data_IF_059515747912
#
_entry.id   IF_059515747912
#
_cell.length_a   1.000
_cell.length_b   1.000
_cell.length_c   1.000
_cell.angle_alpha   90.00
_cell.angle_beta   90.00
_cell.angle_gamma   90.00
#
_symmetry.space_group_name_H-M   'P 1'
#
loop_
_entity.id
_entity.type
_entity.pdbx_description
1 polymer ?
#
# COMPACT_ATOMS: atom_id res chain seq x y z
N UNK A 1 13.56 -33.38 36.22
CA UNK A 1 13.07 -32.23 35.46
C UNK A 1 14.00 -30.74 35.79
N UNK A 2 15.11 -30.18 34.86
CA UNK A 2 15.06 -28.63 35.17
C UNK A 2 13.75 -27.94 34.95
N UNK A 3 13.47 -27.03 35.47
CA UNK A 3 12.37 -25.84 34.69
C UNK A 3 13.20 -25.16 33.90
N UNK A 4 13.20 -25.03 32.67
CA UNK A 4 13.93 -23.85 31.77
C UNK A 4 13.19 -22.56 31.99
N UNK A 5 13.75 -21.40 32.71
CA UNK A 5 13.35 -19.92 33.00
C UNK A 5 13.75 -19.40 31.51
N UNK A 6 12.73 -19.33 31.20
CA UNK A 6 12.39 -18.59 29.97
C UNK A 6 12.36 -17.19 29.93
N UNK A 7 13.03 -16.25 30.24
CA UNK A 7 13.15 -14.90 30.37
C UNK A 7 12.42 -13.98 29.31
N UNK A 8 10.78 -13.31 29.36
CA UNK A 8 10.28 -12.81 28.92
C UNK A 8 10.73 -11.61 28.11
N UNK A 9 10.85 -11.21 26.98
CA UNK A 9 11.05 -10.04 26.46
C UNK A 9 10.96 -8.92 27.49
N UNK A 10 9.25 -8.80 27.98
CA UNK A 10 9.07 -7.66 29.19
C UNK A 10 10.32 -7.66 30.37
N UNK A 11 10.48 -9.01 30.82
CA UNK A 11 11.61 -8.56 32.06
C UNK A 11 13.07 -8.11 31.33
N UNK A 12 13.32 -8.77 30.12
CA UNK A 12 14.54 -8.15 29.48
C UNK A 12 14.65 -6.63 29.60
N UNK A 13 13.64 -6.22 29.13
CA UNK A 13 13.74 -4.71 28.42
C UNK A 13 13.46 -3.83 30.00
N UNK A 14 12.78 -4.51 31.03
CA UNK A 14 12.81 -4.08 32.64
C UNK A 14 14.37 -4.11 33.20
N UNK A 15 14.92 -5.55 33.17
CA UNK A 15 16.23 -5.37 34.05
C UNK A 15 17.43 -4.79 32.86
N UNK A 16 17.58 -4.13 32.03
CA UNK A 16 18.14 -3.37 31.14
C UNK A 16 18.21 -1.84 31.43
N UNK A 17 16.77 -1.62 31.44
CA UNK A 17 16.44 -0.08 32.01
C UNK A 17 17.35 0.17 33.75
N UNK A 18 16.89 -1.12 34.81
CA UNK A 18 17.77 -1.15 35.76
C UNK A 18 19.28 -0.84 35.70
N UNK A 19 19.79 -1.71 35.37
CA UNK A 19 21.19 -2.07 34.85
C UNK A 19 22.15 -0.45 34.68
N UNK A 20 21.33 0.45 33.96
CA UNK A 20 21.80 1.78 33.21
C UNK A 20 21.78 2.84 34.35
N UNK A 21 20.86 2.21 35.20
CA UNK A 21 20.88 3.58 36.94
C UNK A 21 21.70 3.35 38.05
N UNK A 22 22.21 1.90 38.01
CA UNK A 22 23.17 1.97 39.22
C UNK A 22 24.65 2.40 38.88
N UNK A 23 24.90 2.52 37.12
CA UNK A 23 26.42 3.29 37.00
C UNK A 23 26.73 4.93 37.52
N UNK A 24 25.66 5.53 38.17
CA UNK A 24 26.16 6.94 38.22
C UNK A 24 26.45 7.01 40.02
N UNK A 25 26.44 6.34 40.57
CA UNK A 25 27.09 6.80 41.86
C UNK A 25 28.12 5.70 42.52
N UNK A 26 29.20 6.58 42.21
CA UNK A 26 30.45 6.76 42.45
C UNK A 26 31.42 7.43 41.66
N UNK A 27 32.04 8.21 42.92
CA UNK A 27 33.21 8.87 43.00
C UNK A 27 34.31 9.43 41.16
N UNK A 28 34.42 10.58 41.13
CA UNK A 28 35.63 11.45 40.91
C UNK A 28 36.15 10.39 39.73
N UNK A 29 36.20 10.47 38.33
CA UNK A 29 37.11 10.64 37.51
C UNK A 29 36.00 10.59 36.22
N UNK A 30 36.98 11.46 35.73
CA UNK A 30 36.13 11.71 34.10
C UNK A 30 36.25 11.18 33.21
N UNK A 31 35.86 9.92 33.08
CA UNK A 31 35.05 8.87 32.12
C UNK A 31 33.98 9.65 31.07
N UNK A 32 34.76 10.25 30.15
CA UNK A 32 33.88 10.47 29.11
C UNK A 32 32.69 9.67 29.15
N UNK A 33 31.63 10.03 28.82
CA UNK A 33 30.54 9.23 28.68
C UNK A 33 30.43 9.56 27.09
N UNK A 34 30.80 8.09 26.97
CA UNK A 34 30.27 8.36 25.06
C UNK A 34 28.69 8.25 24.93
N UNK A 35 28.24 9.31 24.97
CA UNK A 35 26.58 9.83 24.63
C UNK A 35 27.00 9.87 23.31
N UNK A 36 26.61 8.41 22.16
CA UNK A 36 26.25 8.00 20.91
C UNK A 36 25.09 9.18 20.86
N UNK A 37 24.53 9.92 21.40
CA UNK A 37 23.86 11.18 21.12
C UNK A 37 24.41 12.33 21.57
N UNK A 38 25.28 12.77 20.82
CA UNK A 38 25.40 14.43 21.58
C UNK A 38 24.24 15.33 21.73
N UNK A 39 24.56 16.24 22.46
CA UNK A 39 23.55 16.80 23.12
C UNK A 39 23.59 18.29 22.33
N UNK A 40 24.10 18.27 20.96
CA UNK A 40 23.68 19.45 20.49
C UNK A 40 22.35 19.21 19.97
N UNK A 41 21.55 21.05 19.98
CA UNK A 41 19.82 20.53 19.43
C UNK A 41 20.07 20.49 17.83
N UNK A 42 19.82 19.22 17.73
CA UNK A 42 19.32 17.83 16.40
C UNK A 42 19.12 19.10 15.35
N UNK A 43 20.14 19.74 14.45
CA UNK A 43 19.40 20.65 13.99
C UNK A 43 19.12 20.33 12.52
N UNK A 44 19.01 18.43 12.72
CA UNK A 44 18.04 17.77 12.10
C UNK A 44 16.44 16.98 12.61
N UNK A 45 16.44 18.02 13.50
CA UNK A 45 14.97 17.51 14.10
C UNK A 45 13.99 18.19 12.81
N UNK A 46 13.52 17.44 12.35
CA UNK A 46 12.12 17.34 10.92
C UNK A 46 11.27 18.19 12.26
N UNK A 47 11.19 19.48 12.31
CA UNK A 47 10.16 20.42 12.86
C UNK A 47 8.78 20.05 12.20
N UNK A 48 7.60 19.72 12.58
CA UNK A 48 6.07 19.51 12.45
C UNK A 48 6.31 20.80 11.38
N UNK A 49 5.59 20.27 9.95
CA UNK A 49 5.41 21.41 8.85
C UNK A 49 4.49 22.41 9.79
N UNK A 50 3.90 22.37 10.73
CA UNK A 50 2.18 22.71 11.36
C UNK A 50 2.33 22.03 12.83
N UNK A 51 1.86 22.70 13.99
CA UNK A 51 1.66 21.87 15.38
C UNK A 51 0.25 21.32 15.31
N UNK A 52 0.32 19.94 15.72
CA UNK A 52 -0.73 19.08 15.55
C UNK A 52 -2.00 19.55 15.87
N UNK A 53 -3.35 19.34 15.03
CA UNK A 53 -4.31 19.88 15.51
C UNK A 53 -4.85 21.27 14.46
N UNK A 54 -3.03 21.70 13.52
CA UNK A 54 -3.30 22.98 12.95
C UNK A 54 -3.49 22.61 11.63
N UNK A 55 -3.32 20.82 11.37
CA UNK A 55 -3.52 20.66 9.89
C UNK A 55 -4.59 20.78 9.09
N UNK A 56 -4.41 21.64 8.09
CA UNK A 56 -5.97 22.19 7.65
C UNK A 56 -5.72 20.84 6.63
N UNK A 57 -7.16 19.54 6.38
CA UNK A 57 -7.30 18.81 5.41
C UNK A 57 -8.36 19.60 4.17
N UNK A 58 -8.16 19.95 3.23
CA UNK A 58 -8.98 21.01 2.36
C UNK A 58 -9.93 19.43 1.95
N UNK A 59 -11.67 19.80 1.92
CA UNK A 59 -12.52 19.22 1.67
C UNK A 59 -12.48 18.42 0.03
N UNK A 60 -11.76 17.56 0.02
CA UNK A 60 -11.62 17.34 -1.53
C UNK A 60 -13.16 17.14 -2.18
N UNK A 61 -13.09 17.29 -3.37
CA UNK A 61 -14.71 16.72 -4.17
C UNK A 61 -14.85 15.90 -4.56
N UNK A 62 -15.83 15.46 -3.81
CA UNK A 62 -16.05 13.93 -4.66
C UNK A 62 -16.41 12.92 -5.87
N UNK A 63 -16.08 14.47 -6.81
CA UNK A 63 -16.00 14.34 -8.22
C UNK A 63 -14.58 14.86 -8.82
N UNK A 64 -14.05 14.20 -9.73
CA UNK A 64 -13.04 14.74 -10.42
C UNK A 64 -13.59 16.34 -11.00
N UNK A 65 -12.35 17.15 -10.61
CA UNK A 65 -12.67 18.83 -10.89
C UNK A 65 -13.52 18.95 -12.39
N UNK A 66 -12.65 18.51 -13.49
CA UNK A 66 -14.12 18.19 -15.14
C UNK A 66 -14.84 17.43 -15.11
N UNK A 67 -15.15 17.11 -13.90
CA UNK A 67 -16.57 16.04 -13.92
C UNK A 67 -16.71 15.00 -14.39
N UNK A 68 -16.04 14.84 -14.85
CA UNK A 68 -15.55 12.88 -15.94
C UNK A 68 -15.58 12.37 -14.62
N UNK A 69 -16.14 11.28 -15.32
CA UNK A 69 -16.03 9.84 -14.37
C UNK A 69 -15.36 8.99 -14.51
N UNK A 70 -14.34 8.61 -13.78
CA UNK A 70 -13.07 7.69 -13.63
C UNK A 70 -13.17 6.16 -14.01
N UNK A 71 -12.55 5.93 -14.60
CA UNK A 71 -12.91 4.36 -15.37
C UNK A 71 -11.48 3.53 -14.84
N UNK A 72 -11.89 2.79 -14.34
CA UNK A 72 -10.53 1.61 -13.55
C UNK A 72 -10.62 0.20 -14.07
N UNK A 73 -9.91 -0.06 -14.35
CA UNK A 73 -9.81 -1.42 -14.70
C UNK A 73 -8.86 -2.08 -13.84
N UNK A 74 -9.19 -3.81 -13.43
CA UNK A 74 -8.87 -4.21 -12.41
C UNK A 74 -7.98 -5.69 -12.81
N UNK A 75 -6.97 -5.47 -12.39
CA UNK A 75 -5.48 -6.42 -12.90
C UNK A 75 -5.40 -7.24 -11.45
N UNK A 76 -5.77 -8.74 -11.80
CA UNK A 76 -5.86 -9.64 -10.56
C UNK A 76 -6.99 -9.14 -9.96
N UNK A 77 -8.10 -10.27 -9.97
CA UNK A 77 -9.45 -10.45 -9.53
C UNK A 77 -9.99 -11.17 -7.95
N UNK A 78 -8.23 -11.61 -7.95
CA UNK A 78 -8.45 -12.72 -6.66
C UNK A 78 -9.34 -11.84 -5.16
N UNK A 79 -9.52 -12.44 -4.13
CA UNK A 79 -9.61 -11.94 -3.14
C UNK A 79 -9.14 -10.20 -2.24
N UNK A 80 -8.13 -10.10 -2.86
CA UNK A 80 -7.88 -8.78 -2.64
C UNK A 80 -7.53 -7.90 -3.79
N UNK A 81 -7.47 -8.04 -4.91
CA UNK A 81 -7.99 -7.39 -6.10
C UNK A 81 -9.74 -7.16 -5.97
N UNK A 82 -10.42 -7.72 -5.95
CA UNK A 82 -12.03 -7.69 -5.16
C UNK A 82 -12.04 -6.40 -4.17
N UNK A 83 -11.15 -6.99 -3.33
CA UNK A 83 -11.58 -5.79 -2.12
C UNK A 83 -10.90 -4.51 -2.32
N UNK A 84 -9.82 -4.33 -3.24
CA UNK A 84 -9.31 -3.21 -3.90
C UNK A 84 -10.83 -2.26 -4.74
N UNK A 85 -10.98 -3.18 -5.40
CA UNK A 85 -12.21 -2.33 -6.65
C UNK A 85 -13.30 -1.81 -5.43
N UNK A 86 -13.65 -2.63 -4.49
CA UNK A 86 -14.90 -2.34 -3.45
C UNK A 86 -14.25 -0.59 -3.05
N UNK A 87 -13.13 -0.85 -2.12
CA UNK A 87 -12.72 0.32 -1.83
C UNK A 87 -12.49 1.45 -2.38
N UNK A 88 -12.01 1.44 -3.63
CA UNK A 88 -12.10 2.13 -4.70
C UNK A 88 -13.49 3.01 -5.55
N UNK A 89 -14.71 1.98 -5.59
CA UNK A 89 -15.98 2.62 -5.89
C UNK A 89 -16.50 3.11 -4.69
N UNK A 90 -16.04 2.79 -3.18
CA UNK A 90 -16.50 3.67 -2.07
C UNK A 90 -15.91 5.13 -1.66
N UNK A 91 -14.49 4.96 -2.62
CA UNK A 91 -13.84 6.77 -1.94
C UNK A 91 -14.09 7.59 -2.47
N UNK A 92 -14.66 7.52 -3.62
CA UNK A 92 -15.48 8.90 -4.46
C UNK A 92 -16.96 8.38 -5.00
N UNK A 93 -17.38 9.69 -5.50
CA UNK A 93 -18.52 9.67 -6.55
C UNK A 93 -17.98 10.19 -7.94
N UNK A 94 -18.96 9.60 -9.01
CA UNK A 94 -18.04 9.12 -10.45
C UNK A 94 -17.05 8.00 -10.66
N UNK A 95 -16.63 7.49 -9.39
CA UNK A 95 -15.73 6.26 -10.09
C UNK A 95 -16.67 4.82 -10.59
N UNK A 96 -16.16 4.25 -12.14
CA UNK A 96 -16.64 3.12 -11.94
C UNK A 96 -15.74 1.93 -11.90
N UNK A 97 -15.77 0.77 -11.94
CA UNK A 97 -15.12 -0.56 -12.82
C UNK A 97 -15.85 -0.85 -14.18
N UNK A 98 -14.56 -1.06 -15.40
CA UNK A 98 -14.92 -1.35 -17.06
C UNK A 98 -14.38 -2.20 -17.34
N UNK A 99 -13.49 -2.99 -16.56
CA UNK A 99 -12.98 -4.03 -17.27
C UNK A 99 -12.20 -4.61 -16.30
N UNK A 100 -11.87 -5.98 -16.49
CA UNK A 100 -11.81 -7.29 -15.37
C UNK A 100 -10.33 -8.18 -16.13
N UNK A 101 -9.06 -8.42 -15.56
CA UNK A 101 -8.42 -9.16 -15.99
C UNK A 101 -7.90 -10.36 -15.09
N UNK A 102 -7.54 -11.43 -15.32
CA UNK A 102 -6.75 -12.41 -14.06
C UNK A 102 -6.21 -13.35 -15.10
N UNK A 103 -5.41 -14.27 -14.47
CA UNK A 103 -4.84 -15.81 -14.96
C UNK A 103 -6.06 -16.54 -14.99
N UNK A 104 -7.16 -16.49 -13.99
CA UNK A 104 -7.96 -17.52 -14.24
C UNK A 104 -9.79 -16.74 -14.55
N UNK A 105 -10.59 -17.76 -14.77
CA UNK A 105 -11.87 -17.63 -15.79
C UNK A 105 -12.53 -17.22 -14.33
N UNK A 106 -12.40 -17.96 -13.49
CA UNK A 106 -13.07 -18.54 -12.39
C UNK A 106 -13.33 -16.68 -11.75
N UNK A 107 -12.21 -16.51 -10.80
CA UNK A 107 -12.08 -14.99 -10.36
C UNK A 107 -12.07 -13.96 -11.13
N UNK A 108 -12.03 -13.77 -12.74
CA UNK A 108 -13.08 -12.61 -13.29
C UNK A 108 -14.40 -13.09 -13.07
N UNK A 109 -14.98 -13.91 -13.42
CA UNK A 109 -16.34 -14.09 -13.21
C UNK A 109 -16.76 -14.33 -11.79
N UNK A 110 -16.22 -14.46 -10.66
CA UNK A 110 -16.88 -14.01 -9.70
C UNK A 110 -16.49 -12.41 -9.01
N UNK A 111 -15.66 -11.88 -9.64
CA UNK A 111 -15.64 -10.43 -9.31
C UNK A 111 -16.80 -9.71 -10.39
N UNK A 112 -16.79 -10.06 -11.37
CA UNK A 112 -17.91 -9.64 -12.15
C UNK A 112 -19.20 -9.67 -12.12
N UNK A 113 -19.43 -11.12 -10.61
CA UNK A 113 -21.22 -11.43 -10.29
C UNK A 113 -20.92 -10.61 -8.94
N UNK A 114 -20.04 -9.74 -8.36
CA UNK A 114 -20.08 -9.32 -7.07
C UNK A 114 -20.30 -7.89 -7.06
N UNK A 115 -19.57 -7.28 -8.52
CA UNK A 115 -19.92 -5.97 -8.83
C UNK A 115 -20.83 -5.81 -8.89
N UNK A 116 -21.57 -6.78 -9.97
CA UNK A 116 -23.43 -6.10 -10.59
C UNK A 116 -24.40 -6.93 -9.22
N UNK A 117 -23.78 -7.69 -8.39
CA UNK A 117 -24.88 -7.77 -7.41
C UNK A 117 -25.03 -6.55 -6.01
N UNK A 118 -23.66 -5.93 -5.86
CA UNK A 118 -23.25 -5.27 -4.35
C UNK A 118 -23.45 -4.29 -5.26
N UNK A 119 -23.10 -3.61 -6.35
CA UNK A 119 -22.93 -2.16 -6.76
C UNK A 119 -23.44 -2.18 -7.93
N UNK A 120 -24.41 -2.88 -8.66
CA UNK A 120 -25.00 -2.52 -9.88
C UNK A 120 -24.52 -2.59 -11.30
N UNK A 121 -22.83 -2.76 -11.00
CA UNK A 121 -22.06 -2.70 -11.96
C UNK A 121 -22.19 -3.79 -13.21
N UNK A 122 -22.28 -4.01 -14.21
CA UNK A 122 -22.47 -5.08 -15.33
C UNK A 122 -20.76 -4.71 -15.87
N UNK A 123 -20.28 -5.34 -15.71
CA UNK A 123 -18.76 -5.45 -16.96
C UNK A 123 -19.25 -5.77 -17.82
N UNK A 124 -19.21 -5.73 -19.36
CA UNK A 124 -19.44 -6.79 -20.12
C UNK A 124 -18.68 -7.71 -20.32
N UNK A 125 -18.75 -8.82 -21.43
CA UNK A 125 -18.16 -10.20 -21.48
C UNK A 125 -16.70 -9.92 -22.07
N UNK A 126 -16.89 -9.19 -23.39
CA UNK A 126 -16.02 -8.51 -24.26
C UNK A 126 -14.68 -7.48 -23.43
N UNK A 127 -15.35 -6.94 -22.09
CA UNK A 127 -14.57 -6.54 -21.07
C UNK A 127 -13.87 -7.26 -19.83
N UNK A 128 -13.97 -8.57 -20.19
CA UNK A 128 -13.40 -9.54 -18.58
C UNK A 128 -12.25 -10.32 -19.49
N UNK A 129 -11.19 -10.29 -18.93
CA UNK A 129 -10.02 -11.00 -20.01
C UNK A 129 -9.45 -11.05 -19.17
N UNK A 130 -8.69 -13.42 -19.81
CA UNK A 130 -8.43 -14.46 -19.33
C UNK A 130 -7.00 -14.07 -19.80
N UNK A 131 -6.16 -14.64 -18.73
CA UNK A 131 -4.76 -15.13 -19.36
C UNK A 131 -3.35 -14.30 -18.94
N UNK A 132 -2.34 -14.64 -19.00
CA UNK A 132 -1.27 -13.97 -18.77
C UNK A 132 -1.29 -12.26 -19.46
N UNK A 133 -1.81 -12.31 -20.68
CA UNK A 133 -1.67 -10.86 -21.20
C UNK A 133 -2.60 -10.24 -21.14
N UNK A 134 -3.91 -10.20 -20.56
CA UNK A 134 -4.84 -9.90 -19.75
C UNK A 134 -4.82 -8.67 -19.41
N UNK A 135 -3.42 -7.92 -18.69
CA UNK A 135 -3.65 -7.32 -17.99
C UNK A 135 -3.13 -5.88 -19.57
N UNK A 136 -2.65 -6.43 -20.35
CA UNK A 136 -2.52 -5.26 -21.59
C UNK A 136 -4.14 -5.03 -21.92
N UNK A 137 -4.86 -5.98 -22.12
CA UNK A 137 -6.30 -6.17 -22.74
C UNK A 137 -7.04 -4.37 -21.64
N UNK A 138 -6.88 -5.12 -20.68
CA UNK A 138 -7.51 -3.98 -19.43
C UNK A 138 -6.94 -2.88 -19.66
N UNK A 139 -5.57 -2.26 -19.84
CA UNK A 139 -4.97 -1.21 -19.99
C UNK A 139 -5.37 -0.35 -21.02
N UNK A 140 -5.56 -1.40 -22.26
CA UNK A 140 -5.88 -0.76 -23.47
C UNK A 140 -7.84 -0.73 -23.93
N UNK A 141 -7.76 -1.19 -22.75
CA UNK A 141 -9.62 -1.07 -22.54
C UNK A 141 -10.37 0.28 -22.38
N UNK A 142 -9.39 1.10 -22.42
CA UNK A 142 -10.01 2.78 -22.32
C UNK A 142 -10.22 3.25 -21.04
N UNK A 143 -9.66 2.59 -19.69
CA UNK A 143 -9.59 2.56 -18.17
C UNK A 143 -8.22 4.04 -18.49
N UNK A 144 -8.88 4.68 -17.39
CA UNK A 144 -8.36 5.64 -16.57
C UNK A 144 -7.15 5.69 -15.82
N UNK A 145 -7.76 4.63 -14.56
CA UNK A 145 -6.44 4.46 -13.65
C UNK A 145 -6.50 2.61 -13.94
N UNK A 146 -5.60 1.60 -13.32
CA UNK A 146 -5.68 0.46 -13.13
C UNK A 146 -5.25 0.34 -11.39
N UNK A 147 -5.84 -0.98 -11.10
CA UNK A 147 -5.69 -1.28 -9.63
C UNK A 147 -4.83 -2.59 -10.49
N UNK A 148 -3.95 -2.96 -9.75
CA UNK A 148 -2.86 -4.14 -10.63
C UNK A 148 -2.65 -4.98 -8.49
N UNK A 149 -3.69 -5.64 -9.12
CA UNK A 149 -3.45 -6.66 -7.16
C UNK A 149 -3.02 -8.23 -7.72
N UNK A 150 -1.56 -8.36 -8.76
CA UNK A 150 -1.42 -9.63 -9.02
C UNK A 150 -0.75 -9.74 -8.09
N UNK A 151 0.15 -11.51 -8.16
CA UNK A 151 1.29 -11.37 -7.36
C UNK A 151 2.48 -10.31 -7.38
N UNK A 152 3.56 -10.27 -6.71
CA UNK A 152 4.39 -9.07 -6.80
C UNK A 152 5.71 -8.96 -8.03
N UNK A 153 5.38 -10.45 -8.56
CA UNK A 153 6.54 -10.57 -9.50
C UNK A 153 6.31 -10.11 -10.77
N UNK A 154 4.59 -9.99 -10.94
CA UNK A 154 4.16 -9.52 -12.27
C UNK A 154 3.99 -8.17 -11.76
N UNK A 155 3.92 -7.29 -10.77
CA UNK A 155 3.91 -5.94 -10.91
C UNK A 155 4.49 -5.26 -11.91
N UNK A 156 6.22 -5.13 -11.91
CA UNK A 156 6.63 -4.25 -12.25
C UNK A 156 6.44 -4.17 -14.03
N UNK A 157 6.00 -5.38 -14.66
CA UNK A 157 5.41 -5.81 -15.78
C UNK A 157 4.11 -4.86 -16.02
N UNK A 158 3.61 -4.96 -15.37
CA UNK A 158 2.45 -4.61 -15.24
C UNK A 158 2.49 -2.96 -15.44
N UNK A 159 3.30 -2.85 -14.03
CA UNK A 159 3.36 -0.86 -14.37
C UNK A 159 4.03 -0.06 -15.10
N UNK A 160 5.08 -0.83 -16.10
CA UNK A 160 5.93 -0.12 -16.61
C UNK A 160 4.62 -0.45 -18.01
N UNK A 161 3.84 -1.22 -18.51
CA UNK A 161 3.34 -1.25 -19.50
C UNK A 161 2.14 0.10 -19.41
N UNK A 162 1.31 0.19 -18.12
CA UNK A 162 0.49 0.86 -17.59
C UNK A 162 1.15 2.70 -17.86
N UNK A 163 1.87 2.57 -17.57
CA UNK A 163 2.79 3.69 -17.29
C UNK A 163 3.66 4.59 -18.89
N UNK A 164 3.36 3.38 -19.81
CA UNK A 164 3.75 3.36 -20.99
C UNK A 164 2.23 3.79 -21.23
N UNK A 165 1.32 3.66 -21.62
CA UNK A 165 -0.10 3.89 -21.81
C UNK A 165 -0.45 5.15 -21.05
N UNK A 166 0.12 5.81 -20.15
CA UNK A 166 -0.22 7.48 -19.55
C UNK A 166 -1.26 6.84 -18.30
N UNK A 167 -1.64 5.44 -18.20
CA UNK A 167 -2.70 5.50 -17.03
C UNK A 167 -1.87 5.44 -15.70
N UNK A 168 -2.90 6.12 -14.97
CA UNK A 168 -3.03 6.02 -13.40
C UNK A 168 -2.84 4.83 -13.12
N UNK A 169 -1.86 4.57 -11.99
CA UNK A 169 -1.87 3.22 -10.69
C UNK A 169 -1.62 2.57 -9.78
N UNK A 170 -2.95 1.90 -9.81
CA UNK A 170 -2.66 1.55 -7.85
C UNK A 170 -1.88 0.10 -8.02
N UNK A 171 -0.92 0.21 -7.19
CA UNK A 171 -0.56 -1.08 -6.80
C UNK A 171 0.03 -1.49 -5.51
N UNK A 172 -0.96 -2.86 -5.65
CA UNK A 172 -0.52 -3.60 -4.19
C UNK A 172 0.91 -3.73 -3.87
N UNK A 173 1.08 -3.72 -2.55
CA UNK A 173 1.89 -4.03 -1.57
C UNK A 173 2.34 -5.37 -1.70
N UNK A 174 3.78 -5.92 -1.55
CA UNK A 174 5.13 -4.87 -1.95
C UNK A 174 4.81 -4.97 -3.73
N UNK A 175 5.59 -4.00 -4.15
CA UNK A 175 5.51 -3.70 -5.58
C UNK A 175 6.05 -4.62 -6.72
N UNK A 176 7.17 -5.02 -5.64
CA UNK A 176 7.90 -6.02 -6.26
C UNK A 176 8.53 -7.01 -5.53
N UNK A 177 9.76 -7.83 -5.92
CA UNK A 177 10.44 -8.82 -5.33
C UNK A 177 12.20 -8.93 -4.88
N UNK A 178 12.21 -8.29 -5.76
CA UNK A 178 13.49 -7.69 -5.79
C UNK A 178 14.19 -6.18 -5.29
N UNK A 179 15.39 -6.34 -5.13
CA UNK A 179 15.77 -4.46 -4.78
C UNK A 179 15.59 -3.49 -6.46
N UNK A 180 16.13 -4.09 -7.18
CA UNK A 180 16.21 -3.60 -8.51
C UNK A 180 15.18 -2.94 -8.73
N UNK A 181 13.76 -3.49 -9.08
CA UNK A 181 12.53 -2.75 -9.37
C UNK A 181 12.02 -1.51 -8.00
N UNK A 182 12.38 -1.95 -6.76
CA UNK A 182 12.07 -0.82 -5.50
C UNK A 182 12.51 0.39 -6.16
N UNK A 183 13.75 0.49 -6.96
CA UNK A 183 14.72 1.81 -6.81
C UNK A 183 14.56 2.25 -8.57
N UNK A 184 13.78 1.85 -9.56
CA UNK A 184 13.48 1.83 -10.65
C UNK A 184 12.45 1.80 -11.20
#
# INVERSE_FOLDING_TARGET
MKKENSISRRSFLKSSALAGALGAIGTGSTVGVLTSCGGGESANAIKPLKEPGTYYVPELPDLATDGKELKAGVIGCGGRGSGAAFNFLNAANGVTIVALGDTFQERVDDLAKKLKDEKGIDVPADKRFVGLDAYKQVIDSGVDVVIVATPPVFRPVHFQYATEKGKHSFLEKPICVDPVSYTH
#
